data_IF_676659209660
#
_entry.id   IF_676659209660
#
_cell.length_a   1.000
_cell.length_b   1.000
_cell.length_c   1.000
_cell.angle_alpha   90.00
_cell.angle_beta   90.00
_cell.angle_gamma   90.00
#
_symmetry.space_group_name_H-M   'P 1'
#
loop_
_entity.id
_entity.type
_entity.pdbx_description
1 polymer ?
#
# COMPACT_ATOMS: atom_id res chain seq x y z
N UNK A 1 9.02 38.15 7.17
CA UNK A 1 7.97 38.23 8.18
C UNK A 1 8.13 36.64 8.11
N UNK A 2 8.29 36.38 9.34
CA UNK A 2 7.73 34.99 10.24
C UNK A 2 6.25 34.52 9.79
N UNK A 3 6.23 33.59 9.07
CA UNK A 3 5.27 32.82 9.20
C UNK A 3 4.55 32.06 11.02
N UNK A 4 4.89 33.02 11.69
CA UNK A 4 4.16 32.04 12.92
C UNK A 4 3.04 31.70 12.59
N UNK A 5 3.12 29.75 13.52
CA UNK A 5 1.98 29.23 12.94
C UNK A 5 1.17 29.76 13.48
N UNK A 6 -0.14 30.37 13.33
CA UNK A 6 -1.46 30.63 13.44
C UNK A 6 -2.23 29.74 14.44
N UNK A 7 -2.20 30.04 15.49
CA UNK A 7 -3.22 28.90 16.19
C UNK A 7 -4.39 28.67 15.19
N UNK A 8 -4.30 27.57 14.02
CA UNK A 8 -5.68 27.20 13.82
C UNK A 8 -5.97 26.18 14.85
N UNK A 9 -6.78 26.99 15.54
CA UNK A 9 -8.19 26.26 16.16
C UNK A 9 -8.72 25.13 15.63
N UNK A 10 -9.24 24.01 16.01
CA UNK A 10 -9.79 23.32 15.16
C UNK A 10 -10.97 23.47 15.19
N UNK A 11 -11.43 22.89 14.03
CA UNK A 11 -13.39 23.17 14.04
C UNK A 11 -14.09 22.61 14.49
N UNK A 12 -14.03 21.58 15.46
CA UNK A 12 -13.99 20.86 16.29
C UNK A 12 -15.35 21.71 17.36
N UNK A 13 -15.24 22.66 17.33
CA UNK A 13 -16.05 23.93 18.49
C UNK A 13 -16.98 24.01 17.41
N UNK A 14 -16.94 23.99 16.47
CA UNK A 14 -17.98 24.32 14.79
C UNK A 14 -19.18 23.30 15.02
N UNK A 15 -20.33 23.01 16.15
CA UNK A 15 -21.32 22.16 15.89
C UNK A 15 -21.73 21.92 14.57
N UNK A 16 -22.43 22.88 14.02
CA UNK A 16 -22.84 23.21 12.55
C UNK A 16 -22.17 22.39 11.79
N UNK A 17 -21.21 22.61 11.95
CA UNK A 17 -19.91 21.94 10.44
C UNK A 17 -19.40 20.28 11.21
N UNK A 18 -19.55 20.25 12.20
CA UNK A 18 -19.22 18.94 12.23
C UNK A 18 -20.33 17.78 11.93
N UNK A 19 -21.80 18.50 12.46
CA UNK A 19 -23.04 17.85 12.12
C UNK A 19 -23.24 17.46 10.46
N UNK A 20 -22.73 18.28 9.83
CA UNK A 20 -22.97 18.73 8.22
C UNK A 20 -21.63 17.48 7.67
N UNK A 21 -20.61 17.56 8.58
CA UNK A 21 -19.68 17.06 7.99
C UNK A 21 -20.14 15.23 8.08
N UNK A 22 -20.53 15.21 9.31
CA UNK A 22 -21.33 13.17 9.64
C UNK A 22 -22.31 13.09 9.31
N UNK A 23 -22.82 14.15 8.77
CA UNK A 23 -24.46 13.78 7.79
C UNK A 23 -23.75 13.37 6.32
N UNK A 24 -23.05 14.07 6.01
CA UNK A 24 -22.36 13.51 5.31
C UNK A 24 -21.60 12.55 4.46
N UNK A 25 -21.51 11.54 5.54
CA UNK A 25 -20.81 10.01 5.35
C UNK A 25 -22.00 9.09 6.23
N UNK A 26 -22.28 8.07 4.96
CA UNK A 26 -22.92 6.57 5.81
C UNK A 26 -22.26 5.63 6.34
N UNK A 27 -22.45 5.56 7.47
CA UNK A 27 -22.28 4.78 8.81
C UNK A 27 -22.82 3.72 9.92
N UNK A 28 -22.61 3.04 9.94
CA UNK A 28 -23.10 1.87 11.00
C UNK A 28 -22.65 2.23 12.57
N UNK A 29 -21.53 2.75 12.80
CA UNK A 29 -20.89 3.53 14.26
C UNK A 29 -21.06 5.04 14.43
N UNK A 30 -21.22 4.88 15.91
CA UNK A 30 -21.33 6.01 16.18
C UNK A 30 -20.13 6.87 16.15
N UNK A 31 -20.28 8.34 15.25
CA UNK A 31 -19.00 9.02 15.58
C UNK A 31 -19.01 10.30 15.99
N UNK A 32 -18.04 11.29 16.29
CA UNK A 32 -17.42 12.49 17.27
C UNK A 32 -16.48 12.67 16.51
N UNK A 33 -16.46 14.24 16.15
CA UNK A 33 -15.37 15.24 15.75
C UNK A 33 -15.43 16.01 17.16
N UNK A 34 -14.36 15.55 17.78
CA UNK A 34 -13.59 16.88 18.93
C UNK A 34 -12.26 17.18 18.84
N UNK A 35 -11.79 17.72 20.14
CA UNK A 35 -10.35 17.96 19.53
C UNK A 35 -9.20 16.79 19.65
N UNK A 36 -8.12 16.72 18.71
CA UNK A 36 -7.80 15.23 18.02
C UNK A 36 -6.89 15.30 19.75
N UNK A 37 -6.70 13.93 20.19
CA UNK A 37 -5.92 14.34 20.88
C UNK A 37 -4.27 13.72 20.96
N UNK A 38 -3.83 13.96 19.52
CA UNK A 38 -2.97 14.65 18.80
C UNK A 38 -2.60 15.68 19.35
N UNK A 39 -1.40 16.18 19.91
CA UNK A 39 -1.24 17.91 20.25
C UNK A 39 -0.84 18.85 19.06
N UNK A 40 -1.71 20.01 18.63
CA UNK A 40 -1.51 20.57 17.83
C UNK A 40 -2.58 20.12 16.37
N UNK A 41 -3.16 19.04 16.78
CA UNK A 41 -3.52 18.54 15.19
C UNK A 41 -5.40 19.10 15.05
N UNK A 42 -5.38 19.81 15.52
CA UNK A 42 -6.96 20.47 15.99
C UNK A 42 -7.94 19.88 16.06
N UNK A 43 -8.91 18.99 14.96
CA UNK A 43 -9.71 17.89 15.09
C UNK A 43 -9.34 16.98 14.73
N UNK A 44 -10.19 15.89 15.66
CA UNK A 44 -9.73 14.70 15.58
C UNK A 44 -11.24 14.12 15.13
N UNK A 45 -11.68 12.55 14.64
CA UNK A 45 -12.55 12.42 14.75
C UNK A 45 -12.35 10.67 15.64
N UNK A 46 -13.63 10.21 16.35
CA UNK A 46 -13.52 9.36 17.59
C UNK A 46 -14.60 8.69 17.15
N UNK A 47 -14.24 7.25 17.79
CA UNK A 47 -15.36 6.18 17.82
C UNK A 47 -16.23 6.04 19.02
N UNK A 48 -16.99 6.45 18.96
CA UNK A 48 -18.25 5.97 20.14
C UNK A 48 -18.93 4.71 20.43
N UNK A 49 -18.01 3.83 20.34
CA UNK A 49 -18.33 2.41 20.02
C UNK A 49 -17.57 1.24 19.68
N UNK A 50 -17.44 0.52 20.18
CA UNK A 50 -16.16 -0.68 20.00
C UNK A 50 -16.73 -0.91 18.51
N UNK A 51 -15.59 -0.79 17.49
CA UNK A 51 -15.28 -1.37 16.22
C UNK A 51 -14.73 -2.33 15.91
N UNK A 52 -15.08 -3.74 15.41
CA UNK A 52 -14.30 -5.20 14.93
C UNK A 52 -13.39 -4.83 14.10
N UNK A 53 -12.66 -5.54 13.82
CA UNK A 53 -11.88 -5.08 13.11
C UNK A 53 -12.02 -5.40 11.83
N UNK A 54 -11.62 -5.14 10.55
CA UNK A 54 -11.94 -5.60 9.36
C UNK A 54 -13.53 -4.80 9.27
N UNK A 55 -14.32 -4.31 9.99
CA UNK A 55 -15.36 -3.51 9.91
C UNK A 55 -15.30 -2.40 9.01
N UNK A 56 -16.50 -1.56 8.21
CA UNK A 56 -16.30 -0.80 7.45
C UNK A 56 -16.62 0.43 8.90
N UNK A 57 -16.21 1.65 8.87
CA UNK A 57 -16.10 2.45 9.62
C UNK A 57 -16.98 3.46 8.88
N UNK A 58 -17.00 3.81 7.94
CA UNK A 58 -18.25 5.05 7.55
C UNK A 58 -17.55 4.69 5.95
N UNK A 59 -18.70 5.30 4.72
CA UNK A 59 -18.48 5.42 3.51
C UNK A 59 -18.92 7.11 3.06
N UNK A 60 -18.29 7.25 2.48
CA UNK A 60 -18.31 9.12 1.53
C UNK A 60 -18.54 9.01 0.39
N UNK A 61 -19.56 9.25 -0.24
CA UNK A 61 -19.53 10.17 -1.98
C UNK A 61 -18.63 11.09 -2.21
N UNK A 62 -18.10 11.21 -2.56
CA UNK A 62 -16.95 12.09 -3.11
C UNK A 62 -17.87 13.29 -3.74
N UNK A 63 -17.76 15.01 -3.21
CA UNK A 63 -18.09 15.89 -3.79
C UNK A 63 -17.12 15.84 -4.63
N UNK A 64 -18.07 16.28 -5.79
CA UNK A 64 -16.87 16.51 -7.09
C UNK A 64 -17.51 18.03 -7.47
N UNK A 65 -16.32 18.94 -7.72
CA UNK A 65 -16.69 20.57 -8.46
C UNK A 65 -17.22 20.14 -9.71
N UNK A 66 -18.31 20.37 -9.59
CA UNK A 66 -19.02 20.78 -10.92
C UNK A 66 -19.49 22.17 -11.51
N UNK A 67 -19.83 22.03 -12.80
CA UNK A 67 -20.92 23.66 -13.37
C UNK A 67 -21.54 23.79 -12.65
N UNK A 68 -22.08 24.75 -12.38
CA UNK A 68 -23.28 25.19 -11.07
C UNK A 68 -24.70 24.60 -11.81
N UNK A 69 -25.63 23.84 -11.04
CA UNK A 69 -26.96 23.92 -11.86
C UNK A 69 -27.17 25.18 -12.78
N UNK A 70 -27.76 24.82 -13.70
CA UNK A 70 -28.62 25.97 -14.58
C UNK A 70 -27.88 26.34 -15.67
N UNK A 71 -26.25 26.38 -15.93
CA UNK A 71 -25.25 27.02 -16.93
C UNK A 71 -24.68 25.55 -17.08
N UNK A 72 -24.88 24.25 -16.55
CA UNK A 72 -23.94 23.32 -17.75
C UNK A 72 -24.23 23.43 -18.78
N UNK A 73 -25.25 23.44 -19.66
CA UNK A 73 -25.48 23.28 -20.89
C UNK A 73 -24.71 24.21 -21.67
N UNK A 74 -24.04 25.35 -21.56
CA UNK A 74 -23.27 26.19 -21.48
C UNK A 74 -22.11 26.80 -21.77
N UNK A 75 -21.79 25.85 -19.87
CA UNK A 75 -20.55 26.37 -19.63
C UNK A 75 -19.56 24.73 -19.63
N UNK A 76 -18.18 24.65 -20.22
CA UNK A 76 -17.85 23.13 -20.41
C UNK A 76 -16.92 22.83 -18.96
N UNK A 77 -17.11 21.88 -18.46
CA UNK A 77 -15.89 21.57 -17.09
C UNK A 77 -14.60 21.33 -17.83
N UNK A 78 -14.62 20.70 -18.33
CA UNK A 78 -13.22 20.59 -18.82
C UNK A 78 -12.32 21.88 -18.48
N UNK A 79 -13.33 22.66 -19.84
CA UNK A 79 -11.94 23.86 -19.80
C UNK A 79 -12.68 25.63 -19.48
N UNK A 80 -13.70 25.16 -18.70
CA UNK A 80 -13.98 26.26 -18.48
C UNK A 80 -14.80 27.49 -19.69
N UNK A 81 -15.05 27.01 -20.66
CA UNK A 81 -15.72 27.57 -21.36
C UNK A 81 -17.02 27.82 -21.72
N UNK A 82 -17.84 28.84 -21.39
CA UNK A 82 -19.08 29.10 -21.49
C UNK A 82 -19.40 29.67 -23.00
N UNK A 83 -19.86 28.73 -23.91
CA UNK A 83 -20.63 29.02 -25.10
C UNK A 83 -21.24 30.56 -25.40
N UNK A 84 -22.01 30.94 -24.33
CA UNK A 84 -22.55 32.50 -24.35
C UNK A 84 -21.68 33.75 -23.84
N UNK A 85 -20.40 32.94 -23.62
CA UNK A 85 -19.44 34.15 -23.33
C UNK A 85 -19.15 35.03 -24.32
N UNK A 86 -19.71 36.59 -24.72
CA UNK A 86 -18.97 37.38 -25.45
C UNK A 86 -17.83 37.02 -25.95
N UNK A 87 -16.68 37.18 -24.92
CA UNK A 87 -15.10 36.85 -25.17
C UNK A 87 -15.19 35.77 -25.46
N UNK A 88 -13.65 35.33 -26.46
CA UNK A 88 -13.09 34.65 -27.10
C UNK A 88 -12.00 34.01 -26.44
N UNK A 89 -11.59 32.90 -25.76
CA UNK A 89 -10.60 32.29 -25.09
C UNK A 89 -9.00 33.22 -25.38
N UNK A 90 -9.10 33.85 -27.00
CA UNK A 90 -7.93 34.96 -26.81
C UNK A 90 -8.13 36.05 -26.44
N UNK A 91 -9.16 36.56 -25.16
CA UNK A 91 -9.43 37.39 -24.73
C UNK A 91 -9.92 38.87 -25.67
N UNK A 92 -10.16 38.65 -27.02
CA UNK A 92 -11.26 39.38 -28.06
C UNK A 92 -12.44 39.01 -27.81
N UNK A 93 -13.57 40.30 -28.73
CA UNK A 93 -14.88 39.67 -28.37
C UNK A 93 -15.28 38.50 -29.50
N UNK A 94 -16.55 37.85 -29.49
CA UNK A 94 -16.68 37.27 -30.34
C UNK A 94 -17.12 38.26 -31.91
N UNK A 95 -17.29 37.42 -33.04
CA UNK A 95 -17.61 38.11 -34.06
C UNK A 95 -18.16 36.72 -34.85
N UNK A 96 -19.18 36.80 -35.66
CA UNK A 96 -20.28 36.22 -36.31
C UNK A 96 -19.37 34.96 -37.13
N UNK A 97 -18.38 34.86 -37.32
CA UNK A 97 -17.72 33.96 -37.97
C UNK A 97 -16.83 32.97 -36.99
N UNK A 98 -16.82 33.07 -35.85
CA UNK A 98 -16.41 32.39 -34.78
C UNK A 98 -17.02 31.31 -34.36
N UNK A 99 -16.51 29.99 -34.35
CA UNK A 99 -17.15 28.90 -34.34
C UNK A 99 -17.28 28.88 -32.70
N UNK A 100 -18.81 28.22 -32.47
CA UNK A 100 -18.78 28.14 -31.09
C UNK A 100 -18.05 27.22 -30.48
N UNK A 101 -17.44 26.74 -29.19
CA UNK A 101 -16.88 26.11 -28.45
C UNK A 101 -17.28 24.85 -28.37
N UNK A 102 -16.79 23.53 -28.62
CA UNK A 102 -17.18 22.64 -28.74
C UNK A 102 -17.28 21.90 -27.39
N UNK A 103 -17.96 21.49 -26.62
CA UNK A 103 -18.36 20.89 -25.29
C UNK A 103 -18.10 19.29 -25.38
N UNK A 104 -18.19 18.85 -26.56
CA UNK A 104 -18.62 17.37 -26.55
C UNK A 104 -17.26 16.66 -26.58
N UNK A 105 -16.26 17.56 -27.33
CA UNK A 105 -15.32 16.76 -27.76
C UNK A 105 -14.15 16.98 -26.29
N UNK A 106 -14.22 17.56 -25.38
CA UNK A 106 -13.99 18.06 -24.09
C UNK A 106 -14.62 16.85 -23.13
N UNK A 107 -15.33 15.63 -23.29
CA UNK A 107 -15.98 15.14 -22.75
C UNK A 107 -15.12 13.73 -22.02
N UNK A 108 -14.19 13.38 -23.22
CA UNK A 108 -13.50 12.10 -23.17
C UNK A 108 -12.67 12.66 -22.59
N UNK A 109 -11.80 14.33 -22.55
CA UNK A 109 -10.68 14.75 -21.99
C UNK A 109 -10.76 14.69 -20.28
N UNK A 110 -12.07 15.17 -20.12
CA UNK A 110 -12.96 15.44 -18.86
C UNK A 110 -12.71 13.91 -17.97
N UNK A 111 -13.04 12.89 -18.61
CA UNK A 111 -13.10 11.71 -18.05
C UNK A 111 -12.41 10.99 -18.05
N UNK A 112 -10.86 11.21 -18.80
CA UNK A 112 -9.85 10.54 -18.93
C UNK A 112 -8.56 11.56 -17.68
N UNK A 113 -8.97 12.55 -17.17
CA UNK A 113 -8.36 13.14 -16.71
C UNK A 113 -8.90 13.30 -14.98
N UNK A 114 -10.47 12.76 -14.39
CA UNK A 114 -11.15 13.05 -13.19
C UNK A 114 -12.78 12.34 -13.51
N UNK A 115 -13.53 12.57 -14.58
CA UNK A 115 -15.04 11.74 -14.02
C UNK A 115 -14.61 10.41 -14.34
N UNK A 116 -13.84 9.47 -14.50
CA UNK A 116 -13.56 8.06 -14.52
C UNK A 116 -13.36 7.24 -12.98
N UNK A 117 -13.23 8.46 -12.09
CA UNK A 117 -12.52 8.35 -10.95
C UNK A 117 -13.44 9.37 -9.94
N UNK A 118 -14.79 9.74 -10.54
CA UNK A 118 -15.44 10.66 -9.31
C UNK A 118 -16.88 9.47 -9.05
N UNK A 119 -16.99 7.91 -9.20
CA UNK A 119 -18.03 7.26 -8.82
C UNK A 119 -17.25 6.15 -7.77
N UNK A 120 -15.95 6.32 -7.53
CA UNK A 120 -15.72 5.39 -6.67
C UNK A 120 -16.10 5.95 -5.29
N UNK A 121 -16.77 5.32 -4.54
CA UNK A 121 -17.31 5.35 -3.36
C UNK A 121 -16.25 5.48 -2.05
N UNK A 122 -15.61 6.23 -1.26
CA UNK A 122 -14.73 6.42 -0.35
C UNK A 122 -14.72 5.53 1.12
N UNK A 123 -14.03 4.68 0.68
CA UNK A 123 -14.87 3.17 1.80
C UNK A 123 -13.45 3.16 2.78
N UNK A 124 -13.55 3.88 4.56
CA UNK A 124 -12.93 3.74 5.83
C UNK A 124 -12.94 2.40 6.15
N UNK A 125 -11.72 1.47 6.69
CA UNK A 125 -12.34 0.61 7.28
C UNK A 125 -11.13 0.38 8.21
N UNK A 126 -11.58 -0.35 9.71
CA UNK A 126 -10.91 -0.79 10.06
C UNK A 126 -9.68 -2.00 10.38
N UNK A 127 -8.24 -1.38 9.97
CA UNK A 127 -7.49 -2.81 10.15
C UNK A 127 -7.23 -3.27 11.38
N UNK A 128 -7.64 -3.09 12.36
CA UNK A 128 -7.31 -3.59 13.58
C UNK A 128 -9.17 -3.08 14.01
N UNK A 129 -9.09 -3.39 15.93
CA UNK A 129 -10.35 -3.47 16.48
C UNK A 129 -9.91 -2.01 17.08
N UNK A 130 -11.05 -1.31 17.20
CA UNK A 130 -11.11 0.36 18.05
C UNK A 130 -11.86 0.45 18.93
N UNK A 131 -11.25 0.80 20.02
CA UNK A 131 -12.38 0.94 21.05
C UNK A 131 -13.24 2.24 21.14
N UNK A 132 -14.20 2.25 21.90
CA UNK A 132 -14.99 3.10 21.79
C UNK A 132 -14.29 4.35 23.00
N UNK A 133 -14.07 5.98 22.16
CA UNK A 133 -13.51 6.47 22.69
C UNK A 133 -12.04 7.00 22.01
N UNK A 134 -11.76 6.04 21.19
CA UNK A 134 -10.68 6.10 20.09
C UNK A 134 -10.32 6.49 19.18
N UNK A 135 -9.34 7.75 18.73
CA UNK A 135 -9.37 8.02 17.60
C UNK A 135 -8.60 7.32 16.48
N UNK A 136 -9.64 7.97 15.63
CA UNK A 136 -9.47 7.40 14.40
C UNK A 136 -8.37 7.83 13.40
N UNK A 137 -7.09 6.91 13.29
CA UNK A 137 -5.82 7.35 12.88
C UNK A 137 -5.73 6.64 11.18
N UNK A 138 -5.41 7.23 10.00
CA UNK A 138 -4.80 6.56 9.13
C UNK A 138 -3.14 7.57 9.00
N UNK A 139 -2.56 6.53 8.30
CA UNK A 139 -1.10 7.11 8.06
C UNK A 139 -0.93 8.01 6.61
N UNK A 140 -0.30 9.14 6.76
CA UNK A 140 -0.25 9.59 5.42
C UNK A 140 0.86 9.77 4.31
N UNK A 141 1.87 8.44 5.04
CA UNK A 141 2.78 7.86 4.17
C UNK A 141 2.70 6.36 3.56
N UNK A 142 3.38 6.05 2.91
CA UNK A 142 3.66 4.57 2.85
C UNK A 142 4.07 4.04 4.68
N UNK A 143 3.06 2.91 4.51
CA UNK A 143 2.94 2.57 6.20
C UNK A 143 4.14 1.74 6.48
N UNK A 144 4.78 0.72 5.01
CA UNK A 144 6.00 0.03 5.37
C UNK A 144 7.48 0.72 5.43
N UNK A 145 7.21 2.49 5.40
CA UNK A 145 8.42 3.21 5.37
C UNK A 145 8.93 3.47 6.53
N UNK A 146 10.64 3.09 7.15
CA UNK A 146 11.15 3.40 8.30
C UNK A 146 10.93 4.44 8.93
N UNK A 147 10.92 4.46 9.97
CA UNK A 147 10.83 5.76 11.23
C UNK A 147 11.78 7.04 10.16
N UNK A 148 13.11 6.81 10.19
CA UNK A 148 13.81 7.83 9.54
C UNK A 148 13.36 8.60 7.96
N UNK A 149 13.13 7.56 7.16
CA UNK A 149 12.26 7.95 6.22
C UNK A 149 10.67 8.70 6.01
N UNK A 150 9.95 8.02 7.26
CA UNK A 150 8.57 8.25 7.22
C UNK A 150 8.78 9.77 8.39
N UNK A 151 9.21 10.00 9.21
CA UNK A 151 9.53 11.52 9.99
C UNK A 151 10.07 12.74 8.85
N UNK A 152 10.78 12.09 7.75
CA UNK A 152 11.39 13.05 6.87
C UNK A 152 10.29 13.42 6.10
N UNK A 153 9.47 12.40 5.07
CA UNK A 153 8.24 12.86 4.22
C UNK A 153 7.40 13.57 5.14
N UNK A 154 6.87 13.40 6.50
CA UNK A 154 5.84 14.31 6.97
C UNK A 154 6.39 15.45 7.48
N UNK A 155 7.45 15.54 7.86
CA UNK A 155 7.98 16.76 8.10
C UNK A 155 7.91 17.79 6.39
N UNK A 156 8.39 17.16 5.34
CA UNK A 156 8.75 17.84 4.37
C UNK A 156 7.01 17.99 3.26
N UNK A 157 6.13 17.53 3.91
CA UNK A 157 5.21 17.55 3.22
C UNK A 157 4.30 18.02 3.62
N UNK A 158 4.04 17.79 5.00
CA UNK A 158 2.69 17.91 6.13
C UNK A 158 3.75 18.55 7.18
N UNK A 159 4.37 19.24 7.29
CA UNK A 159 5.25 20.30 7.92
C UNK A 159 5.13 20.17 9.78
N UNK A 160 4.83 18.22 9.94
CA UNK A 160 4.78 18.27 11.44
C UNK A 160 6.16 17.27 12.29
N UNK A 161 6.49 17.14 13.04
CA UNK A 161 7.39 16.12 13.08
C UNK A 161 6.62 14.56 13.90
N UNK A 162 6.30 13.71 13.73
CA UNK A 162 5.32 12.73 14.13
C UNK A 162 6.37 11.71 15.01
N UNK A 163 5.21 12.18 16.80
CA UNK A 163 5.77 11.28 17.68
C UNK A 163 4.90 10.23 18.18
N UNK A 164 4.07 9.52 17.16
CA UNK A 164 3.59 8.54 17.19
C UNK A 164 4.13 7.43 18.34
N UNK A 165 3.57 6.08 18.91
CA UNK A 165 4.08 5.31 19.61
C UNK A 165 4.97 4.70 18.60
N UNK A 166 4.71 4.29 17.29
CA UNK A 166 5.58 3.46 16.62
C UNK A 166 7.06 4.21 15.95
N UNK A 167 6.81 5.50 15.71
CA UNK A 167 7.87 6.43 15.64
C UNK A 167 8.90 6.43 16.22
N UNK A 168 8.48 6.45 17.79
CA UNK A 168 9.49 6.84 19.02
C UNK A 168 9.98 5.44 19.58
N UNK A 169 9.55 3.97 19.30
CA UNK A 169 9.86 3.23 19.37
C UNK A 169 10.67 2.53 18.51
N UNK A 170 11.33 2.58 17.37
CA UNK A 170 11.36 2.83 16.02
C UNK A 170 12.40 3.68 16.17
N UNK A 171 12.77 4.97 16.19
CA UNK A 171 13.80 5.77 16.32
C UNK A 171 14.33 5.83 17.50
N UNK A 172 14.58 5.32 18.57
CA UNK A 172 14.94 4.73 19.58
C UNK A 172 15.85 3.38 19.28
N UNK A 173 15.21 2.18 18.60
CA UNK A 173 15.93 1.03 18.12
C UNK A 173 16.85 1.75 17.06
N UNK A 174 16.74 2.78 16.12
CA UNK A 174 17.93 3.35 15.68
C UNK A 174 19.50 3.95 16.58
N UNK A 175 18.47 4.64 17.50
CA UNK A 175 19.63 5.14 18.59
C UNK A 175 20.56 4.45 19.16
N UNK A 176 19.87 3.33 19.58
CA UNK A 176 20.47 1.86 20.18
C UNK A 176 21.23 1.57 19.06
N UNK A 177 21.18 1.27 17.92
CA UNK A 177 21.97 0.52 16.98
C UNK A 177 23.10 1.65 16.31
N UNK A 178 23.07 2.50 16.67
CA UNK A 178 24.05 3.93 15.99
C UNK A 178 25.13 4.23 17.53
N UNK A 179 24.71 3.75 18.53
CA UNK A 179 25.17 4.13 19.99
C UNK A 179 24.68 5.60 20.61
N UNK A 180 23.64 6.02 20.03
CA UNK A 180 23.24 7.33 20.27
C UNK A 180 24.09 8.15 19.09
N UNK A 181 24.48 8.10 18.35
CA UNK A 181 24.93 9.22 17.62
C UNK A 181 24.20 9.70 16.64
N UNK A 182 23.82 10.96 16.40
CA UNK A 182 23.12 11.45 15.81
C UNK A 182 23.59 11.28 14.09
N UNK A 183 24.81 11.67 13.95
CA UNK A 183 25.42 11.81 12.69
C UNK A 183 25.33 10.25 11.71
N UNK A 184 25.34 9.39 12.44
CA UNK A 184 25.41 7.98 12.22
C UNK A 184 24.04 7.64 11.80
N UNK A 185 22.49 8.00 12.78
CA UNK A 185 21.98 7.94 12.15
C UNK A 185 21.50 8.53 11.32
N UNK A 186 21.87 9.86 10.74
CA UNK A 186 21.60 10.16 9.53
C UNK A 186 22.17 9.61 8.47
N UNK A 187 23.66 9.56 8.17
CA UNK A 187 24.09 8.33 7.39
C UNK A 187 23.72 6.84 7.39
N UNK A 188 22.49 6.48 8.14
CA UNK A 188 21.46 5.25 8.19
C UNK A 188 19.99 5.87 6.81
N UNK A 189 19.36 6.94 7.45
CA UNK A 189 18.50 7.75 6.61
C UNK A 189 19.14 8.27 5.56
N UNK A 190 20.33 8.60 4.72
CA UNK A 190 20.98 8.70 3.60
C UNK A 190 21.06 7.30 2.94
N UNK A 191 21.82 6.57 3.40
CA UNK A 191 21.48 4.99 3.10
C UNK A 191 20.22 4.23 2.43
N UNK A 192 19.39 4.77 3.28
CA UNK A 192 17.73 4.46 3.03
C UNK A 192 17.23 4.91 1.59
N UNK A 193 17.44 6.28 1.68
CA UNK A 193 17.38 7.55 0.48
C UNK A 193 18.11 6.41 -0.98
N UNK A 194 19.31 6.63 -0.78
CA UNK A 194 20.43 5.93 -1.72
C UNK A 194 19.63 4.86 -2.07
N UNK A 195 19.19 3.54 -1.57
CA UNK A 195 18.89 2.24 -1.85
C UNK A 195 17.51 2.99 -2.70
N UNK A 196 16.53 3.37 -2.21
CA UNK A 196 14.99 3.30 -2.54
C UNK A 196 15.67 4.07 -3.94
N UNK A 197 16.44 5.16 -4.00
CA UNK A 197 16.56 5.77 -5.60
C UNK A 197 17.04 4.64 -6.67
N UNK A 198 17.80 3.67 -5.90
CA UNK A 198 18.08 2.79 -6.68
C UNK A 198 17.44 2.02 -7.29
N UNK A 199 16.19 1.38 -6.22
CA UNK A 199 15.32 0.71 -6.54
C UNK A 199 14.54 1.30 -8.30
N UNK A 200 13.56 2.54 -7.46
CA UNK A 200 12.71 3.03 -8.34
C UNK A 200 14.05 3.14 -10.00
N UNK A 201 14.90 3.75 -9.64
CA UNK A 201 15.66 3.88 -11.22
C UNK A 201 15.68 2.75 -11.78
N UNK A 202 15.71 1.20 -11.09
CA UNK A 202 15.65 -0.35 -11.80
C UNK A 202 14.16 -0.63 -11.78
N UNK A 203 13.52 0.11 -11.77
CA UNK A 203 11.84 0.16 -11.65
C UNK A 203 11.29 0.57 -13.37
N UNK A 204 12.33 2.18 -13.26
CA UNK A 204 11.89 2.80 -14.46
C UNK A 204 12.65 2.09 -15.71
N UNK A 205 14.26 1.73 -15.48
CA UNK A 205 14.70 0.78 -16.68
C UNK A 205 14.25 -0.11 -16.70
N UNK A 206 13.40 -0.72 -16.57
CA UNK A 206 12.89 -2.37 -16.53
C UNK A 206 11.80 -2.00 -17.57
N UNK A 207 11.00 -0.71 -17.32
CA UNK A 207 9.85 -0.56 -17.96
C UNK A 207 10.37 0.07 -19.61
N UNK A 208 11.12 0.33 -19.52
CA UNK A 208 12.03 0.76 -20.88
C UNK A 208 12.95 -0.57 -22.11
N UNK A 209 13.79 -1.22 -20.78
CA UNK A 209 14.03 -2.36 -21.36
C UNK A 209 14.77 -3.12 -20.32
N UNK A 210 13.76 -4.25 -20.37
CA UNK A 210 13.74 -5.15 -19.13
C UNK A 210 15.22 -6.18 -19.13
N UNK A 211 15.77 -6.25 -20.27
CA UNK A 211 17.37 -6.78 -20.25
C UNK A 211 18.13 -5.99 -19.96
N UNK A 212 18.25 -4.88 -20.15
CA UNK A 212 19.32 -3.49 -19.99
C UNK A 212 19.80 -3.47 -18.90
N UNK A 213 19.38 -4.12 -17.82
CA UNK A 213 19.98 -4.21 -16.18
C UNK A 213 20.55 -4.97 -15.73
N UNK A 214 21.84 -5.64 -15.49
CA UNK A 214 22.36 -6.39 -15.04
C UNK A 214 22.09 -6.41 -13.96
N UNK A 215 20.98 -7.41 -13.18
CA UNK A 215 20.12 -7.70 -11.53
C UNK A 215 21.37 -8.08 -11.08
N UNK A 216 22.30 -8.81 -11.19
CA UNK A 216 23.81 -8.79 -10.15
C UNK A 216 24.53 -7.77 -9.46
N UNK A 217 24.71 -6.40 -10.30
CA UNK A 217 25.08 -5.11 -10.43
C UNK A 217 24.30 -4.34 -9.47
N UNK A 218 22.86 -4.41 -9.61
CA UNK A 218 22.03 -4.05 -8.85
C UNK A 218 21.52 -4.52 -7.26
N UNK A 219 22.12 -6.15 -7.15
CA UNK A 219 22.12 -6.70 -5.99
C UNK A 219 23.66 -6.60 -5.02
N UNK A 220 24.69 -6.54 -5.68
CA UNK A 220 25.90 -5.90 -5.44
C UNK A 220 25.82 -4.73 -4.85
N UNK A 221 25.39 -3.49 -5.44
CA UNK A 221 25.36 -2.31 -5.20
C UNK A 221 24.57 -2.10 -4.26
N UNK A 222 23.14 -2.52 -3.98
CA UNK A 222 22.24 -2.37 -2.71
C UNK A 222 23.02 -2.94 -1.41
N UNK A 223 23.63 -4.41 -1.96
CA UNK A 223 24.53 -5.03 -0.64
C UNK A 223 25.81 -4.16 0.15
N UNK A 224 26.24 -3.16 -1.09
CA UNK A 224 27.29 -2.40 -0.09
C UNK A 224 26.45 -1.08 0.39
N UNK A 225 25.97 -0.78 -0.30
CA UNK A 225 24.64 0.42 0.65
C UNK A 225 24.47 -0.05 1.90
N UNK A 226 24.05 -1.06 2.45
CA UNK A 226 23.39 -1.35 3.26
C UNK A 226 24.74 -1.87 4.23
N UNK A 227 25.65 -2.71 3.66
CA UNK A 227 26.78 -3.30 4.61
C UNK A 227 27.70 -2.08 5.99
N UNK A 228 27.81 -1.21 5.29
CA UNK A 228 28.21 -0.47 5.77
C UNK A 228 27.75 0.86 6.56
N UNK A 229 26.31 1.00 6.36
CA UNK A 229 25.47 1.86 6.74
C UNK A 229 25.42 1.69 8.42
N UNK A 230 25.51 0.54 9.43
CA UNK A 230 25.01 0.66 10.85
C UNK A 230 27.21 0.46 11.62
N UNK A 231 27.37 1.36 12.37
CA UNK A 231 28.47 0.77 12.88
C UNK A 231 28.35 -0.32 14.01
N UNK A 232 29.41 -1.05 13.44
CA UNK A 232 29.59 -2.85 14.32
C UNK A 232 28.59 -3.49 13.94
N UNK A 233 27.42 -3.38 13.46
CA UNK A 233 26.10 -4.59 13.27
C UNK A 233 25.84 -4.48 11.53
N UNK A 234 25.09 -5.36 11.38
CA UNK A 234 24.45 -5.94 10.34
C UNK A 234 23.40 -4.84 9.72
N UNK A 235 22.80 -4.08 8.91
CA UNK A 235 21.84 -3.94 8.61
C UNK A 235 20.49 -4.97 8.75
N UNK A 236 19.65 -4.58 9.52
CA UNK A 236 18.49 -5.30 9.52
C UNK A 236 17.49 -6.06 8.67
N UNK A 237 17.34 -7.50 8.58
CA UNK A 237 17.07 -8.19 7.27
C UNK A 237 15.52 -7.40 6.80
N UNK A 238 14.65 -7.20 8.35
CA UNK A 238 13.47 -6.80 8.06
C UNK A 238 13.42 -5.15 8.47
N UNK A 239 14.38 -4.31 7.82
CA UNK A 239 14.15 -2.64 8.06
C UNK A 239 14.55 -2.19 6.48
N UNK A 240 13.22 -1.78 6.04
CA UNK A 240 12.87 -0.97 4.71
C UNK A 240 14.29 -0.28 4.35
N UNK A 241 14.52 -0.18 3.39
CA UNK A 241 13.94 -0.45 2.26
C UNK A 241 14.47 -2.00 1.81
N UNK A 242 15.37 -2.95 2.37
CA UNK A 242 15.77 -4.11 2.46
C UNK A 242 14.30 -5.04 1.78
N UNK A 243 13.35 -5.02 2.38
CA UNK A 243 12.14 -6.08 2.09
C UNK A 243 11.44 -5.51 0.34
N UNK A 244 11.48 -4.25 0.37
CA UNK A 244 10.81 -3.42 -0.61
C UNK A 244 11.96 -3.61 -2.09
N UNK A 245 13.06 -4.06 -1.62
CA UNK A 245 14.61 -4.08 -2.68
C UNK A 245 14.25 -5.28 -3.46
N UNK A 246 14.05 -6.65 -2.31
CA UNK A 246 13.44 -7.96 -2.26
C UNK A 246 12.06 -8.31 -3.48
N UNK A 247 11.02 -7.53 -3.19
CA UNK A 247 9.64 -7.34 -3.65
C UNK A 247 10.46 -7.07 -5.63
N UNK A 248 10.81 -6.22 -5.63
CA UNK A 248 11.14 -5.83 -7.02
C UNK A 248 12.26 -6.17 -7.11
N UNK A 249 13.33 -7.00 -7.05
CA UNK A 249 13.82 -8.38 -7.25
C UNK A 249 13.12 -9.68 -7.87
N UNK A 250 12.17 -9.79 -6.96
CA UNK A 250 11.17 -11.08 -7.24
C UNK A 250 10.67 -10.47 -8.32
N UNK A 251 9.89 -9.22 -8.88
CA UNK A 251 9.10 -8.85 -10.00
C UNK A 251 9.93 -8.45 -11.14
N UNK A 252 11.00 -8.57 -10.83
CA UNK A 252 12.28 -8.60 -12.02
C UNK A 252 13.02 -9.59 -12.81
N UNK A 253 13.69 -10.70 -11.80
CA UNK A 253 13.02 -11.86 -11.96
C UNK A 253 11.72 -12.20 -13.27
N UNK A 254 11.13 -12.66 -12.52
CA UNK A 254 9.57 -13.03 -12.91
C UNK A 254 9.80 -12.78 -14.73
N UNK A 255 9.79 -11.47 -14.74
CA UNK A 255 9.90 -10.64 -16.18
C UNK A 255 11.02 -11.13 -17.02
N UNK A 256 11.76 -11.85 -16.95
CA UNK A 256 12.83 -11.92 -17.29
C UNK A 256 12.98 -13.70 -17.33
N UNK A 257 11.72 -14.18 -16.70
CA UNK A 257 11.68 -15.90 -17.15
C UNK A 257 12.38 -16.76 -15.90
N UNK A 258 12.87 -16.17 -15.04
CA UNK A 258 13.60 -16.49 -13.99
C UNK A 258 13.06 -16.71 -12.56
N UNK A 259 11.94 -17.85 -12.88
CA UNK A 259 10.66 -17.88 -11.80
C UNK A 259 11.26 -18.42 -10.35
N UNK A 260 12.42 -19.21 -10.51
CA UNK A 260 13.13 -19.49 -9.10
C UNK A 260 13.60 -18.73 -8.53
N UNK A 261 14.40 -17.86 -8.90
CA UNK A 261 14.72 -16.31 -8.44
C UNK A 261 14.13 -15.37 -7.67
N UNK A 262 13.52 -15.61 -8.82
CA UNK A 262 11.79 -14.39 -8.32
C UNK A 262 11.12 -14.80 -7.19
N UNK A 263 10.91 -16.72 -7.14
CA UNK A 263 9.63 -17.26 -6.03
C UNK A 263 11.09 -16.53 -4.85
N UNK A 264 12.44 -17.16 -4.64
CA UNK A 264 13.22 -16.92 -3.42
C UNK A 264 12.98 -15.23 -3.11
N UNK A 265 13.16 -13.97 -4.19
CA UNK A 265 12.95 -13.03 -3.90
C UNK A 265 11.62 -12.41 -3.06
N UNK A 266 10.99 -13.05 -3.94
CA UNK A 266 9.67 -13.09 -2.83
C UNK A 266 9.00 -13.03 -1.67
N UNK A 267 9.64 -14.46 -1.83
CA UNK A 267 9.69 -15.27 0.02
C UNK A 267 10.43 -14.31 1.11
N UNK A 268 11.42 -13.50 0.33
CA UNK A 268 12.28 -12.89 0.92
C UNK A 268 11.45 -11.77 1.36
N UNK A 269 11.37 -11.07 0.44
CA UNK A 269 10.08 -9.20 0.76
C UNK A 269 9.23 -9.80 1.38
N UNK A 270 8.64 -11.04 1.47
CA UNK A 270 6.92 -10.69 2.52
C UNK A 270 7.75 -11.04 3.40
N UNK A 271 8.68 -12.34 3.95
CA UNK A 271 9.32 -12.42 5.07
C UNK A 271 9.40 -11.48 6.00
N UNK A 272 10.44 -10.56 5.42
CA UNK A 272 11.12 -9.20 5.86
C UNK A 272 10.20 -8.28 6.11
N UNK A 273 9.21 -8.29 5.65
CA UNK A 273 7.90 -6.85 5.58
C UNK A 273 7.89 -7.21 7.61
N UNK A 274 7.85 -6.23 8.45
CA UNK A 274 7.33 -6.42 9.42
C UNK A 274 5.81 -5.73 9.51
N UNK A 275 5.57 -4.88 8.65
CA UNK A 275 3.73 -4.54 8.47
C UNK A 275 3.18 -5.48 7.59
N UNK A 276 2.62 -6.58 8.51
CA UNK A 276 1.81 -7.54 7.57
C UNK A 276 0.03 -7.15 7.60
N UNK A 277 -0.04 -5.96 7.36
CA UNK A 277 -1.38 -5.24 7.66
C UNK A 277 -1.70 -4.73 6.48
N UNK A 278 -2.97 -4.39 5.82
CA UNK A 278 -3.64 -3.57 4.90
C UNK A 278 -3.31 -3.88 3.24
N UNK A 279 -3.15 -2.65 2.77
CA UNK A 279 -3.14 -2.76 1.28
C UNK A 279 -2.30 -3.05 0.90
N UNK A 280 -1.05 -2.98 1.09
CA UNK A 280 0.15 -3.00 0.52
C UNK A 280 0.62 -5.11 0.89
N UNK A 281 -0.16 -5.35 2.20
CA UNK A 281 0.69 -6.57 2.51
C UNK A 281 -0.18 -7.72 1.90
N UNK A 282 -1.58 -7.14 1.39
CA UNK A 282 -2.48 -7.60 0.30
C UNK A 282 -1.86 -7.83 -1.03
N UNK A 283 -1.21 -6.96 -1.64
CA UNK A 283 -0.39 -6.85 -2.57
C UNK A 283 0.83 -7.89 -2.68
N UNK A 284 1.61 -7.70 -1.75
CA UNK A 284 2.72 -8.40 -1.37
C UNK A 284 2.31 -9.95 -1.23
N UNK A 285 1.30 -10.36 -0.69
CA UNK A 285 0.87 -11.59 -0.98
C UNK A 285 0.21 -12.38 -2.26
N UNK A 286 -0.60 -11.10 -3.19
CA UNK A 286 -0.94 -11.46 -4.46
C UNK A 286 0.09 -11.51 -5.36
N UNK A 287 1.48 -10.96 -5.18
CA UNK A 287 2.39 -10.95 -6.51
C UNK A 287 2.78 -12.29 -6.12
N UNK A 288 3.27 -12.65 -4.56
CA UNK A 288 4.23 -13.72 -4.15
C UNK A 288 3.26 -14.69 -4.59
N UNK A 289 2.10 -15.24 -4.68
CA UNK A 289 1.00 -16.47 -5.26
C UNK A 289 1.09 -16.80 -7.16
N UNK A 290 1.20 -15.13 -7.53
CA UNK A 290 1.46 -14.83 -8.79
C UNK A 290 2.53 -15.35 -9.42
N UNK A 291 3.91 -15.66 -9.07
CA UNK A 291 5.43 -15.81 -9.10
C UNK A 291 5.36 -17.46 -8.70
N UNK A 292 4.45 -18.23 -7.47
CA UNK A 292 4.03 -19.37 -7.50
C UNK A 292 3.78 -19.84 -8.85
N UNK A 293 2.50 -19.32 -8.82
CA UNK A 293 1.93 -19.61 -10.27
C UNK A 293 3.02 -19.93 -11.28
N UNK A 294 4.07 -19.31 -11.43
CA UNK A 294 4.88 -19.07 -12.75
C UNK A 294 5.25 -20.45 -12.00
N UNK A 295 5.99 -20.95 -11.08
CA UNK A 295 7.03 -22.19 -10.55
C UNK A 295 6.23 -23.00 -11.67
N UNK A 296 4.76 -23.32 -11.50
CA UNK A 296 3.82 -24.58 -11.99
C UNK A 296 3.99 -24.52 -13.59
N UNK A 297 4.02 -23.21 -14.08
CA UNK A 297 3.33 -22.71 -15.55
C UNK A 297 4.57 -23.11 -16.21
N UNK A 298 5.67 -22.45 -15.96
CA UNK A 298 7.09 -22.43 -16.33
C UNK A 298 8.02 -23.51 -16.67
N UNK A 299 8.22 -24.51 -17.75
CA UNK A 299 9.08 -25.44 -17.70
C UNK A 299 10.10 -25.56 -17.04
N UNK A 300 11.15 -24.35 -17.41
CA UNK A 300 12.07 -24.43 -16.72
C UNK A 300 12.20 -23.80 -15.04
N UNK A 301 10.81 -23.56 -14.87
CA UNK A 301 11.33 -23.18 -13.33
C UNK A 301 10.69 -24.30 -12.56
N UNK A 302 9.75 -25.44 -13.46
CA UNK A 302 9.31 -26.61 -12.87
C UNK A 302 10.55 -27.57 -12.43
N UNK A 303 11.84 -27.44 -13.59
CA UNK A 303 12.77 -28.06 -12.78
C UNK A 303 13.38 -28.22 -11.14
N UNK A 304 12.77 -26.73 -10.21
CA UNK A 304 12.86 -27.19 -8.97
C UNK A 304 12.38 -28.01 -7.91
N UNK A 305 11.16 -28.99 -8.86
CA UNK A 305 10.77 -29.96 -7.79
C UNK A 305 11.83 -30.91 -7.80
N UNK A 306 13.18 -31.05 -8.61
CA UNK A 306 14.27 -32.03 -8.66
C UNK A 306 15.57 -31.89 -7.31
N UNK A 307 15.18 -30.32 -6.86
CA UNK A 307 15.83 -29.94 -5.77
C UNK A 307 15.06 -30.76 -4.35
N UNK A 308 16.04 -31.58 -3.35
CA UNK A 308 15.43 -32.54 -2.52
C UNK A 308 15.34 -31.52 -1.46
N UNK A 309 15.67 -30.24 -1.24
CA UNK A 309 15.55 -29.39 -0.38
C UNK A 309 13.89 -28.40 -0.54
N UNK A 310 13.69 -28.61 -2.22
CA UNK A 310 12.72 -27.63 -1.94
C UNK A 310 11.15 -28.75 -1.45
N UNK A 311 9.82 -27.98 -1.95
CA UNK A 311 8.88 -28.77 -1.41
C UNK A 311 8.70 -29.76 -2.80
N UNK A 312 8.00 -31.03 -2.32
CA UNK A 312 7.43 -32.06 -2.99
C UNK A 312 6.21 -31.18 -3.45
N UNK A 313 5.91 -32.02 -4.70
CA UNK A 313 4.26 -31.40 -5.58
C UNK A 313 3.34 -31.06 -4.69
N UNK A 314 3.06 -32.15 -3.61
CA UNK A 314 1.50 -32.20 -2.89
C UNK A 314 2.18 -31.31 -1.60
N UNK A 315 3.38 -30.90 -1.22
CA UNK A 315 3.69 -29.70 0.34
C UNK A 315 3.89 -28.06 -0.87
N UNK A 316 3.89 -28.12 -2.00
CA UNK A 316 3.88 -27.11 -2.89
C UNK A 316 2.03 -26.27 -3.03
N UNK A 317 1.26 -27.34 -3.35
CA UNK A 317 0.14 -27.20 -3.46
C UNK A 317 -0.88 -26.92 -2.07
N UNK A 318 -0.17 -27.19 -1.21
CA UNK A 318 -0.31 -27.12 0.19
C UNK A 318 -0.13 -25.76 1.43
N UNK A 319 1.29 -25.11 0.41
CA UNK A 319 1.62 -23.88 0.75
C UNK A 319 0.94 -23.08 -0.09
N UNK A 320 0.61 -23.13 -1.73
CA UNK A 320 -0.26 -22.48 -2.66
C UNK A 320 -1.52 -22.07 -1.96
N UNK A 321 -1.90 -22.95 -1.22
CA UNK A 321 -3.71 -22.83 -1.16
C UNK A 321 -3.92 -22.44 0.37
N UNK A 322 -2.75 -22.77 1.16
CA UNK A 322 -3.04 -21.94 2.33
C UNK A 322 -2.42 -20.50 2.32
N UNK A 323 -1.70 -20.01 1.59
CA UNK A 323 -1.00 -18.47 1.40
C UNK A 323 -2.42 -17.76 0.31
N UNK A 324 -3.14 -18.65 -0.59
CA UNK A 324 -4.34 -18.03 -1.29
C UNK A 324 -5.59 -18.09 0.07
N UNK A 325 -5.44 -18.84 0.86
CA UNK A 325 -6.72 -18.86 1.80
C UNK A 325 -5.90 -17.34 2.72
N UNK A 326 -5.01 -16.99 3.32
CA UNK A 326 -4.42 -16.03 3.44
C UNK A 326 -4.71 -14.93 2.79
N UNK A 327 -4.60 -15.00 1.49
CA UNK A 327 -4.77 -13.72 0.85
C UNK A 327 -6.34 -12.97 0.82
N UNK A 328 -7.01 -14.42 0.75
CA UNK A 328 -9.06 -14.20 0.92
C UNK A 328 -9.40 -13.44 1.92
N UNK A 329 -8.73 -14.42 3.10
CA UNK A 329 -9.16 -13.44 4.19
C UNK A 329 -8.59 -12.10 4.54
N UNK A 330 -7.31 -11.99 4.42
CA UNK A 330 -6.84 -10.20 4.44
C UNK A 330 -7.71 -9.53 3.27
N UNK A 331 -7.66 -9.53 2.57
CA UNK A 331 -8.37 -9.05 1.42
C UNK A 331 -9.86 -8.79 1.91
N UNK A 332 -10.88 -9.86 2.12
CA UNK A 332 -11.51 -9.57 2.63
C UNK A 332 -12.21 -8.55 4.11
N UNK A 333 -10.69 -8.35 5.14
CA UNK A 333 -10.57 -7.52 5.77
C UNK A 333 -10.18 -6.28 5.47
N UNK A 334 -9.45 -6.58 4.27
CA UNK A 334 -8.82 -5.08 4.02
C UNK A 334 -9.53 -4.25 2.99
N UNK A 335 -10.02 -4.87 2.60
CA UNK A 335 -10.97 -3.95 1.03
C UNK A 335 -12.60 -4.75 1.38
N UNK A 336 -13.33 -5.71 2.03
CA UNK A 336 -14.48 -6.33 2.18
C UNK A 336 -14.83 -7.15 1.25
N UNK A 337 -15.84 -7.93 1.33
CA UNK A 337 -16.36 -9.24 1.09
C UNK A 337 -16.74 -8.77 -0.96
N UNK A 338 -17.60 -7.66 -0.41
CA UNK A 338 -18.23 -7.20 -1.86
C UNK A 338 -17.20 -6.38 -2.91
N UNK A 339 -15.74 -5.69 -2.11
CA UNK A 339 -15.01 -5.05 -3.30
C UNK A 339 -15.02 -6.43 -4.15
N UNK A 340 -14.81 -5.41 -5.79
CA UNK A 340 -14.63 -6.42 -6.80
C UNK A 340 -13.22 -7.15 -6.62
N UNK A 341 -12.49 -6.23 -6.31
CA UNK A 341 -10.61 -7.06 -5.82
C UNK A 341 -11.05 -8.85 -4.89
N UNK A 342 -11.34 -8.20 -4.09
CA UNK A 342 -11.83 -9.57 -2.93
C UNK A 342 -12.79 -10.42 -4.06
N UNK A 343 -13.87 -10.14 -4.58
CA UNK A 343 -14.62 -11.07 -5.31
C UNK A 343 -13.82 -12.06 -6.03
N UNK A 344 -13.11 -11.19 -6.83
CA UNK A 344 -12.36 -12.04 -7.98
C UNK A 344 -10.71 -12.76 -7.26
N UNK A 345 -10.53 -12.52 -5.99
CA UNK A 345 -9.97 -13.49 -5.23
C UNK A 345 -10.69 -14.69 -4.78
N UNK A 346 -11.42 -14.34 -4.27
CA UNK A 346 -12.60 -15.66 -3.80
C UNK A 346 -13.18 -16.76 -4.83
N UNK A 347 -13.06 -15.99 -6.06
CA UNK A 347 -12.99 -16.91 -7.51
C UNK A 347 -12.05 -17.78 -7.79
N UNK A 348 -10.83 -17.33 -7.50
CA UNK A 348 -9.61 -17.50 -8.02
C UNK A 348 -9.18 -18.55 -7.23
N UNK A 349 -9.62 -18.62 -5.85
CA UNK A 349 -9.66 -19.38 -4.48
C UNK A 349 -10.38 -20.52 -4.68
N UNK A 350 -11.80 -20.40 -5.25
CA UNK A 350 -13.11 -21.59 -5.52
C UNK A 350 -12.34 -22.18 -7.07
N UNK A 351 -11.83 -21.74 -7.97
CA UNK A 351 -11.36 -22.31 -8.75
C UNK A 351 -9.85 -23.34 -8.70
N UNK A 352 -9.25 -22.73 -7.98
CA UNK A 352 -7.85 -23.39 -7.34
C UNK A 352 -7.81 -24.80 -6.71
N UNK A 353 -9.59 -24.68 -6.04
CA UNK A 353 -9.72 -25.99 -4.37
C UNK A 353 -10.67 -27.06 -5.82
N UNK A 354 -11.36 -26.39 -6.91
CA UNK A 354 -11.91 -27.72 -7.41
C UNK A 354 -10.74 -29.03 -7.93
N UNK A 355 -11.17 -29.77 -6.58
CA UNK A 355 -9.99 -31.80 -7.03
C UNK A 355 -9.23 -31.10 -6.25
N UNK A 356 -9.17 -30.63 -5.09
CA UNK A 356 -8.05 -30.27 -4.26
C UNK A 356 -8.10 -31.75 -3.06
N UNK A 357 -7.12 -32.05 -2.29
CA UNK A 357 -6.91 -32.84 -1.58
C UNK A 357 -7.48 -32.29 -0.36
N UNK A 358 -8.74 -33.31 0.13
CA UNK A 358 -9.17 -33.00 1.75
C UNK A 358 -7.86 -32.83 2.39
N UNK A 359 -7.98 -32.42 3.81
CA UNK A 359 -8.29 -31.26 4.25
C UNK A 359 -8.18 -30.08 3.55
N UNK A 360 -9.26 -29.34 3.00
CA UNK A 360 -9.34 -28.19 2.48
C UNK A 360 -9.23 -26.61 3.20
N UNK A 361 -8.11 -25.69 2.66
CA UNK A 361 -7.55 -24.43 3.60
C UNK A 361 -9.27 -24.04 4.41
N UNK A 362 -8.96 -24.03 5.97
CA UNK A 362 -10.31 -23.58 6.81
C UNK A 362 -11.03 -24.55 7.15
N UNK A 363 -9.65 -25.78 7.01
CA UNK A 363 -10.51 -27.28 7.95
C UNK A 363 -9.77 -27.86 8.73
N UNK A 364 -10.23 -28.11 9.89
CA UNK A 364 -9.75 -28.89 11.19
C UNK A 364 -8.43 -29.77 10.32
N UNK A 365 -7.03 -29.85 10.61
CA UNK A 365 -6.13 -30.26 9.83
C UNK A 365 -5.39 -29.94 8.99
N UNK A 366 -5.84 -28.83 7.87
CA UNK A 366 -5.05 -28.32 6.90
C UNK A 366 -4.01 -27.37 7.11
N UNK A 367 -4.05 -26.70 8.48
CA UNK A 367 -3.23 -25.87 9.05
C UNK A 367 -1.83 -26.58 9.04
N UNK A 368 -2.01 -27.83 9.84
CA UNK A 368 -0.53 -28.12 9.61
C UNK A 368 0.20 -28.29 9.11
N UNK A 369 -0.44 -29.11 7.81
CA UNK A 369 -0.19 -29.23 6.66
C UNK A 369 0.52 -27.56 5.76
N UNK A 370 0.13 -26.80 5.99
CA UNK A 370 0.70 -25.59 5.44
C UNK A 370 1.44 -25.11 6.55
N UNK A 371 1.12 -25.18 7.84
CA UNK A 371 2.76 -24.51 8.73
C UNK A 371 3.62 -25.58 8.59
N UNK A 372 3.73 -26.88 8.10
CA UNK A 372 5.02 -27.48 7.49
C UNK A 372 5.51 -27.27 6.37
N UNK A 373 4.95 -26.97 5.07
CA UNK A 373 4.99 -26.91 4.05
C UNK A 373 5.51 -25.67 4.08
N UNK A 374 5.64 -24.23 4.88
CA UNK A 374 5.54 -23.00 4.65
C UNK A 374 6.46 -23.05 5.24
N UNK A 375 7.64 -23.60 6.37
CA UNK A 375 8.49 -23.90 7.34
C UNK A 375 9.54 -23.86 6.23
N UNK A 376 9.15 -25.70 5.61
CA UNK A 376 10.48 -26.12 4.44
C UNK A 376 10.71 -25.14 3.39
N UNK A 377 9.53 -23.99 2.68
CA UNK A 377 9.42 -23.00 2.05
C UNK A 377 10.46 -22.17 2.82
N UNK A 378 10.23 -21.67 3.58
CA UNK A 378 10.99 -20.25 4.32
C UNK A 378 12.89 -20.60 4.22
N UNK A 379 12.87 -22.35 4.63
CA UNK A 379 14.19 -22.59 4.81
C UNK A 379 14.61 -22.78 3.74
N UNK A 380 13.92 -23.34 2.50
CA UNK A 380 14.53 -23.14 1.22
C UNK A 380 15.25 -21.88 0.52
N UNK A 381 14.01 -21.14 0.91
CA UNK A 381 14.60 -19.32 0.29
C UNK A 381 15.73 -19.25 1.79
N UNK A 382 16.20 -19.60 2.33
CA UNK A 382 17.31 -18.82 3.57
C UNK A 382 16.43 -18.00 4.29
N UNK A 383 15.66 -18.13 4.74
CA UNK A 383 14.52 -17.49 5.72
C UNK A 383 14.66 -18.32 6.83
N UNK A 384 14.67 -17.62 8.44
CA UNK A 384 14.29 -18.12 9.41
C UNK A 384 12.99 -17.75 9.88
N UNK A 385 12.34 -18.89 10.26
CA UNK A 385 11.13 -19.04 10.75
C UNK A 385 10.36 -17.93 11.50
N UNK A 386 11.25 -17.09 12.22
CA UNK A 386 11.07 -16.12 12.94
C UNK A 386 10.62 -15.07 12.30
N UNK A 387 11.12 -14.73 11.33
CA UNK A 387 10.44 -13.33 10.32
C UNK A 387 9.08 -13.88 9.50
N UNK A 388 8.24 -15.03 9.38
CA UNK A 388 7.29 -14.78 9.27
C UNK A 388 6.33 -16.14 9.50
N UNK A 389 5.91 -16.36 10.35
CA UNK A 389 5.18 -17.26 11.33
C UNK A 389 3.42 -17.28 10.79
N UNK A 390 2.87 -18.16 10.10
CA UNK A 390 1.59 -18.69 10.14
C UNK A 390 0.83 -18.67 11.72
N UNK A 391 0.35 -17.60 12.27
CA UNK A 391 -0.79 -17.18 13.02
C UNK A 391 -2.08 -18.46 13.16
N UNK A 392 -2.42 -18.82 14.45
CA UNK A 392 -3.47 -19.44 14.68
C UNK A 392 -4.45 -18.85 14.37
#
# INVERSE_FOLDING_TARGET
MDPSPGSQGGFHEDAELCHYLLGGIATMHSLEIRESEISQAGSGLLAMNDIPEGQEIFRSSPLVECVVDGVADSVCDWCYTNTLSRVHPSGRFRTKGDAAPDIESCQDEAWEAYHKHECSELRVRSLRPLKAGEELLQCYTDVTCDVLMRRKRLKDQFFFDCTCPRCEREFESHKRRTFNDMSEVEFVREAQEELTELINSAIIKMKTSPDGLPLVELEARARSLVNDAFPGSRWPDTLDPVPLLYKRLGNMHLLRGNGVAAFQCSIKGCAYTDWKLGPEWVNDLHDLIRIMTAIVVQPSAREVFRDQHFLSSREFWDAYHGLLHTLLLTSQNTFGSDASYTRAIKRWYDDTLEGAEEPLPGTPGFEDRFKAAHRKLLSWAGVGEKYWRIQD
#
